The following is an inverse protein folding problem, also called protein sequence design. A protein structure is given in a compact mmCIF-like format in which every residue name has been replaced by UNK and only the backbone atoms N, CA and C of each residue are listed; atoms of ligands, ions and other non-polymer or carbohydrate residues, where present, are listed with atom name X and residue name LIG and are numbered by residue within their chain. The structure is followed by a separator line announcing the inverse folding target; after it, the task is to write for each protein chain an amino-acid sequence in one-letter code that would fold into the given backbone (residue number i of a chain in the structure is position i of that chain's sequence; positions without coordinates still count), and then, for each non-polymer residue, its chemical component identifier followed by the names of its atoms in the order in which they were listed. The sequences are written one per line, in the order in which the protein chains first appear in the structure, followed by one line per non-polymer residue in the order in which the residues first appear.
data_IF_029223693908
#
_entry.id   IF_029223693908
#
_cell.length_a   1.000
_cell.length_b   1.000
_cell.length_c   1.000
_cell.angle_alpha   90.00
_cell.angle_beta   90.00
_cell.angle_gamma   90.00
#
_symmetry.space_group_name_H-M   'P 1'
#
loop_
_entity.id
_entity.type
_entity.pdbx_description
1 polymer ?
#
# COMPACT_ATOMS: atom_id res chain seq x y z
N UNK A 1 -11.43 19.86 20.08
CA UNK A 1 -10.42 18.58 20.84
C UNK A 1 -11.00 17.57 19.88
N UNK A 2 -9.99 17.23 19.25
CA UNK A 2 -9.38 15.70 18.20
C UNK A 2 -8.30 15.74 18.48
N UNK A 3 -8.01 14.93 19.56
CA UNK A 3 -7.05 14.42 19.88
C UNK A 3 -6.51 12.91 19.10
N UNK A 4 -6.16 13.42 17.38
CA UNK A 4 -5.38 12.50 16.53
C UNK A 4 -4.14 11.77 17.00
N UNK A 5 -4.77 10.81 18.15
CA UNK A 5 -3.90 9.67 18.38
C UNK A 5 -3.29 9.48 16.47
N UNK A 6 -2.02 10.06 16.90
CA UNK A 6 -0.87 9.73 15.72
C UNK A 6 -0.23 8.18 16.27
N UNK A 7 -1.26 7.32 16.60
CA UNK A 7 -0.43 5.79 16.64
C UNK A 7 0.82 5.68 15.86
N UNK A 8 2.01 5.58 16.01
CA UNK A 8 3.28 5.34 15.45
C UNK A 8 2.86 4.24 14.35
N UNK A 9 1.73 3.23 14.15
CA UNK A 9 1.29 2.20 13.43
C UNK A 9 1.59 2.52 12.23
N UNK A 10 2.96 1.55 11.53
CA UNK A 10 2.62 1.77 10.20
C UNK A 10 1.71 1.32 9.57
N UNK A 11 0.83 2.25 8.90
CA UNK A 11 -0.32 2.20 8.02
C UNK A 11 -0.01 1.13 6.62
N UNK A 12 -0.53 -0.04 6.67
CA UNK A 12 -0.05 -0.15 4.85
C UNK A 12 -1.83 -0.78 4.43
N UNK A 13 -2.37 0.20 3.55
CA UNK A 13 -3.32 -0.40 2.92
C UNK A 13 -3.60 -0.39 1.42
N UNK A 14 -3.94 -2.04 0.68
CA UNK A 14 -3.80 -2.53 -0.79
C UNK A 14 -5.49 -2.16 -0.99
N UNK A 15 -5.22 -1.34 -2.22
CA UNK A 15 -6.97 -1.86 -2.31
C UNK A 15 -7.07 -2.08 -3.79
N UNK A 16 -7.80 -2.29 -4.62
CA UNK A 16 -7.99 -1.96 -6.24
C UNK A 16 -8.46 -0.61 -6.33
N UNK A 17 -8.38 0.06 -7.42
CA UNK A 17 -8.29 0.87 -8.29
C UNK A 17 -9.93 0.36 -9.21
N UNK A 18 -10.64 1.08 -9.18
CA UNK A 18 -11.90 0.59 -10.11
C UNK A 18 -11.53 1.96 -11.28
N UNK A 19 -12.17 1.67 -12.60
CA UNK A 19 -12.48 2.49 -14.00
C UNK A 19 -13.37 3.16 -13.80
N UNK A 20 -13.86 4.01 -14.45
CA UNK A 20 -15.54 4.70 -14.11
C UNK A 20 -16.68 3.78 -14.75
N UNK A 21 -16.56 2.64 -15.32
CA UNK A 21 -17.18 1.42 -15.68
C UNK A 21 -17.27 0.37 -13.81
N UNK A 22 -15.95 0.77 -13.60
CA UNK A 22 -16.04 0.02 -11.92
C UNK A 22 -15.34 -1.24 -11.96
N UNK A 23 -14.78 -1.38 -13.36
CA UNK A 23 -13.77 -2.92 -13.38
C UNK A 23 -12.26 -2.19 -12.94
N UNK A 24 -11.59 -3.29 -11.93
CA UNK A 24 -10.18 -2.54 -11.70
C UNK A 24 -9.14 -3.22 -12.67
N UNK A 25 -7.97 -2.03 -12.62
CA UNK A 25 -7.35 -1.78 -13.66
C UNK A 25 -6.01 -1.75 -12.94
N UNK A 26 -6.00 -1.59 -11.55
CA UNK A 26 -4.55 -1.70 -10.83
C UNK A 26 -4.77 -1.42 -9.29
N UNK A 27 -4.00 -1.84 -8.55
CA UNK A 27 -3.45 -2.06 -6.73
C UNK A 27 -2.92 -0.68 -6.73
N UNK A 28 -3.59 -0.27 -6.13
CA UNK A 28 -2.79 1.24 -5.10
C UNK A 28 -2.85 1.03 -3.50
N UNK A 29 -1.29 1.39 -3.37
CA UNK A 29 -0.83 0.75 -1.65
C UNK A 29 -0.85 2.37 -1.45
N UNK A 30 -1.35 2.47 0.22
CA UNK A 30 -0.96 3.37 0.47
C UNK A 30 -0.19 3.20 2.27
N UNK A 31 0.65 3.80 2.28
CA UNK A 31 1.81 2.91 3.11
C UNK A 31 1.58 4.67 3.31
N UNK A 32 1.99 4.64 5.40
CA UNK A 32 2.31 5.82 5.86
C UNK A 32 3.18 5.44 7.18
N UNK A 33 4.35 6.16 6.94
CA UNK A 33 5.37 5.80 7.93
C UNK A 33 6.11 7.36 8.25
N UNK A 34 6.36 7.36 9.69
CA UNK A 34 6.90 8.77 10.18
C UNK A 34 6.32 10.16 10.04
N UNK A 35 5.32 9.81 9.28
CA UNK A 35 4.01 10.96 8.94
C UNK A 35 4.11 11.38 8.06
N UNK A 36 5.18 10.70 6.91
CA UNK A 36 4.86 10.54 5.30
C UNK A 36 3.93 9.53 5.03
N UNK A 37 3.31 9.98 3.52
CA UNK A 37 2.26 8.78 3.35
C UNK A 37 3.20 8.30 1.44
N UNK A 38 3.30 7.47 1.79
CA UNK A 38 3.52 6.92 0.58
C UNK A 38 3.14 5.83 -0.54
N UNK A 39 2.72 6.44 -1.86
CA UNK A 39 1.53 5.92 -2.40
C UNK A 39 1.87 5.45 -3.39
N UNK A 40 2.04 3.96 -4.02
CA UNK A 40 2.31 3.47 -5.08
C UNK A 40 1.01 2.71 -5.76
N UNK A 41 1.14 2.65 -7.00
CA UNK A 41 0.23 1.92 -7.94
C UNK A 41 0.84 1.41 -9.10
N UNK A 42 0.21 -0.29 -8.96
CA UNK A 42 0.44 -1.33 -9.96
C UNK A 42 -0.41 -1.49 -10.92
N UNK A 43 -0.25 -1.01 -12.44
CA UNK A 43 -1.81 -1.03 -13.17
C UNK A 43 -1.30 -2.52 -13.58
N UNK A 44 -2.59 -3.32 -13.54
CA UNK A 44 -2.49 -4.56 -14.44
C UNK A 44 -1.75 -4.64 -15.94
N UNK A 45 -2.01 -3.58 -16.96
CA UNK A 45 -1.40 -3.79 -18.08
C UNK A 45 0.52 -3.87 -18.06
N UNK A 46 0.46 -3.23 -16.92
CA UNK A 46 2.35 -2.97 -17.06
C UNK A 46 2.85 -4.23 -16.06
N UNK A 47 1.79 -5.10 -15.30
CA UNK A 47 2.37 -6.10 -14.65
C UNK A 47 2.27 -6.90 -15.33
N UNK A 48 0.95 -7.38 -16.08
CA UNK A 48 0.31 -8.04 -17.38
C UNK A 48 -0.38 -9.44 -16.44
N UNK A 49 -1.64 -8.58 -15.60
CA UNK A 49 -2.50 -8.90 -15.27
C UNK A 49 -2.83 -8.37 -13.89
N UNK A 50 -4.42 -8.45 -13.06
CA UNK A 50 -4.31 -8.58 -11.68
C UNK A 50 -3.20 -9.44 -10.51
N UNK A 51 -3.68 -10.90 -10.94
CA UNK A 51 -2.52 -11.26 -9.70
C UNK A 51 -1.26 -10.61 -9.89
N UNK A 52 -0.37 -10.70 -10.79
CA UNK A 52 0.73 -10.24 -10.42
C UNK A 52 1.35 -8.87 -10.38
N UNK A 53 0.60 -7.88 -10.60
CA UNK A 53 0.17 -6.55 -9.78
C UNK A 53 -0.03 -7.03 -8.34
N UNK A 54 -0.72 -7.62 -7.95
CA UNK A 54 -1.20 -7.73 -6.60
C UNK A 54 0.21 -8.40 -5.88
N UNK A 55 0.73 -9.46 -6.64
CA UNK A 55 2.36 -10.10 -5.77
C UNK A 55 3.13 -9.02 -5.99
N UNK A 56 3.24 -7.96 -7.05
CA UNK A 56 4.32 -6.87 -6.86
C UNK A 56 4.24 -5.83 -5.84
N UNK A 57 2.47 -5.81 -5.40
CA UNK A 57 1.99 -4.86 -4.75
C UNK A 57 2.20 -5.57 -3.21
N UNK A 58 2.16 -6.58 -2.66
CA UNK A 58 2.52 -7.15 -1.51
C UNK A 58 3.73 -7.51 -1.35
N UNK A 59 4.79 -7.71 -2.49
CA UNK A 59 6.11 -7.94 -1.92
C UNK A 59 6.55 -6.35 -2.04
N UNK A 60 6.27 -5.40 -2.23
CA UNK A 60 6.48 -3.62 -1.96
C UNK A 60 5.67 -3.85 -0.24
N UNK A 61 5.06 -4.17 -0.27
CA UNK A 61 4.30 -3.95 0.95
C UNK A 61 5.07 -4.75 2.23
N UNK A 62 5.91 -6.11 1.77
CA UNK A 62 6.53 -7.23 2.52
C UNK A 62 7.86 -6.30 2.55
N UNK A 63 8.62 -5.38 1.84
CA UNK A 63 10.11 -5.34 1.87
C UNK A 63 9.30 -3.77 2.23
N UNK A 64 8.48 -2.93 2.38
CA UNK A 64 8.89 -1.99 3.47
C UNK A 64 8.14 -2.41 4.94
N UNK A 65 7.66 -3.30 5.22
CA UNK A 65 7.50 -4.22 6.21
C UNK A 65 8.96 -4.69 6.73
N UNK A 66 9.43 -5.21 6.33
CA UNK A 66 10.79 -6.18 6.88
C UNK A 66 11.86 -5.21 6.37
N UNK A 67 12.15 -3.71 5.72
CA UNK A 67 12.61 -2.67 6.17
C UNK A 67 12.32 -1.66 7.51
N UNK A 68 11.25 -2.36 8.45
CA UNK A 68 10.84 -1.30 9.63
C UNK A 68 12.16 -2.29 10.59
N UNK A 69 12.56 -1.28 10.99
CA UNK A 69 13.07 -1.77 12.26
C UNK A 69 12.21 -1.86 13.01
N UNK A 70 12.26 -3.19 13.65
CA UNK A 70 11.24 -4.13 14.92
C UNK A 70 11.91 -3.10 16.16
N UNK A 71 11.27 -2.13 15.72
CA UNK A 71 11.69 -1.23 17.48
C UNK A 71 10.59 -1.73 18.51
N UNK A 72 11.56 -3.68 18.95
CA UNK A 72 11.24 -3.76 20.15
C UNK A 72 11.40 -3.01 21.54
N UNK A 73 10.80 -2.30 21.84
CA UNK A 73 11.32 -1.76 23.25
C UNK A 73 10.17 -2.65 24.76
#
# INVERSE_FOLDING_TARGET
MTERNLTSRNHCFIYPIKDQEGRPYAWKIDIQRAGKVHVHHFAFDQYGGEIPALEAAENLRNQLVLKMPQSFT
#
